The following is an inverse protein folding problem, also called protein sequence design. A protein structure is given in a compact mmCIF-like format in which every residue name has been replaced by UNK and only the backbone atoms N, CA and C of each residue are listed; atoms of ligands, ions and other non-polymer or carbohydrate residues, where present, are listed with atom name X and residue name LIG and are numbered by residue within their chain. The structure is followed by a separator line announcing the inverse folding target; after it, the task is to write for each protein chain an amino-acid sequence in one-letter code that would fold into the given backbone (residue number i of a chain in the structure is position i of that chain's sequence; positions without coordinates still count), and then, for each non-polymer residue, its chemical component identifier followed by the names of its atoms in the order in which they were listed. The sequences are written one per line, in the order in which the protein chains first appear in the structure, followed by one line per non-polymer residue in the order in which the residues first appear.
data_IF_208729798791
#
_entry.id   IF_208729798791
#
_cell.length_a   1.000
_cell.length_b   1.000
_cell.length_c   1.000
_cell.angle_alpha   90.00
_cell.angle_beta   90.00
_cell.angle_gamma   90.00
#
_symmetry.space_group_name_H-M   'P 1'
#
loop_
_entity.id
_entity.type
_entity.pdbx_description
1 polymer ?
#
# COMPACT_ATOMS: atom_id res chain seq x y z
N UNK A 1 -2.96 22.17 -17.70
CA UNK A 1 -1.52 22.99 -17.73
C UNK A 1 -1.49 23.37 -19.02
N UNK A 2 -1.69 25.05 -19.44
CA UNK A 2 -1.51 25.45 -20.58
C UNK A 2 -1.27 26.59 -20.30
N UNK A 3 -0.84 27.13 -19.08
CA UNK A 3 0.72 28.36 -19.41
C UNK A 3 0.13 29.70 -19.35
N UNK A 4 -1.49 29.27 -18.54
CA UNK A 4 -2.26 30.66 -18.17
C UNK A 4 -2.68 30.57 -16.79
N UNK A 5 -2.02 31.20 -15.72
CA UNK A 5 -2.22 31.15 -14.28
C UNK A 5 -2.46 30.69 -13.87
N UNK A 6 -2.64 29.05 -13.18
CA UNK A 6 -3.28 28.35 -12.30
C UNK A 6 -2.42 28.67 -11.11
N UNK A 7 -3.08 28.85 -10.16
CA UNK A 7 -2.07 29.49 -8.58
C UNK A 7 -1.92 28.05 -7.70
N UNK A 8 -1.02 27.21 -7.97
CA UNK A 8 -0.57 26.33 -7.28
C UNK A 8 -1.87 24.87 -7.02
N UNK A 9 -2.10 24.59 -7.79
CA UNK A 9 -2.91 23.39 -7.85
C UNK A 9 -1.70 22.25 -8.36
N UNK A 10 -0.78 21.51 -7.49
CA UNK A 10 0.16 21.23 -7.89
C UNK A 10 -0.42 19.38 -7.35
N UNK A 11 -0.66 18.59 -7.99
CA UNK A 11 -1.36 17.24 -7.24
C UNK A 11 -0.11 16.57 -7.01
N UNK A 12 -0.28 16.19 -5.17
CA UNK A 12 0.78 15.09 -4.53
C UNK A 12 0.53 13.50 -4.69
N UNK A 13 1.84 13.19 -5.56
CA UNK A 13 2.03 12.00 -5.89
C UNK A 13 3.26 10.79 -5.09
N UNK A 14 3.14 9.91 -5.00
CA UNK A 14 3.58 8.81 -4.19
C UNK A 14 4.29 7.84 -4.82
N UNK A 15 6.04 7.69 -3.98
CA UNK A 15 6.29 6.90 -4.69
C UNK A 15 5.74 5.31 -4.21
N UNK A 16 5.65 4.62 -5.84
CA UNK A 16 5.25 3.09 -5.90
C UNK A 16 6.61 2.31 -6.55
N UNK A 17 7.50 1.80 -5.51
CA UNK A 17 8.78 1.43 -5.65
C UNK A 17 9.01 -0.08 -6.03
N UNK A 18 7.78 -1.09 -5.98
CA UNK A 18 7.47 -2.21 -6.04
C UNK A 18 6.46 -2.33 -7.25
N UNK A 19 5.77 -1.52 -7.73
CA UNK A 19 5.35 -1.24 -9.38
C UNK A 19 3.58 -2.11 -8.54
N UNK A 20 3.15 -2.04 -7.05
CA UNK A 20 1.78 -2.62 -6.81
C UNK A 20 0.77 -1.62 -7.30
N UNK A 21 0.81 -0.62 -7.64
CA UNK A 21 0.09 0.63 -7.71
C UNK A 21 -0.48 1.32 -6.44
N UNK A 22 0.28 1.32 -5.89
CA UNK A 22 0.04 1.50 -4.45
C UNK A 22 0.96 2.75 -4.04
N UNK A 23 1.49 3.54 -2.87
CA UNK A 23 2.30 4.79 -3.05
C UNK A 23 2.25 4.71 -1.45
N UNK A 24 3.82 5.00 -1.13
CA UNK A 24 4.40 5.35 0.07
C UNK A 24 3.67 6.86 0.70
N UNK A 25 2.68 7.10 1.68
CA UNK A 25 2.82 8.41 2.34
C UNK A 25 3.79 8.90 2.67
N UNK A 26 4.97 8.47 3.37
CA UNK A 26 6.08 8.76 3.87
C UNK A 26 7.11 9.62 2.05
N UNK A 27 6.85 9.23 1.12
CA UNK A 27 7.89 9.24 -0.14
C UNK A 27 7.14 9.84 -0.91
N UNK A 28 6.52 11.54 -0.64
CA UNK A 28 5.96 12.41 -1.77
C UNK A 28 5.99 13.08 -1.77
N UNK A 29 5.50 13.95 -3.59
CA UNK A 29 6.32 14.53 -4.34
C UNK A 29 5.32 15.55 -5.42
N UNK A 30 5.28 16.88 -5.10
CA UNK A 30 4.52 17.44 -6.13
C UNK A 30 4.58 17.56 -7.32
N UNK A 31 3.87 17.11 -7.87
CA UNK A 31 3.78 17.60 -10.00
C UNK A 31 2.09 17.66 -10.23
N UNK A 32 2.90 18.42 -11.39
CA UNK A 32 1.26 18.48 -12.30
C UNK A 32 1.18 17.31 -13.08
N UNK A 33 1.57 16.09 -13.16
CA UNK A 33 1.37 15.17 -13.64
C UNK A 33 1.90 13.62 -12.82
N UNK A 34 1.12 12.26 -13.05
CA UNK A 34 2.15 11.31 -12.21
C UNK A 34 3.32 11.89 -13.04
N UNK A 35 4.65 11.37 -11.99
CA UNK A 35 5.98 11.06 -12.28
C UNK A 35 6.32 9.70 -12.78
N UNK A 36 7.18 8.97 -13.37
CA UNK A 36 7.78 7.27 -13.38
C UNK A 36 7.70 7.13 -11.77
N UNK A 37 7.23 5.43 -11.73
CA UNK A 37 7.48 5.31 -10.56
C UNK A 37 6.38 6.43 -9.21
N UNK A 38 5.48 6.72 -9.36
CA UNK A 38 4.58 7.57 -8.56
C UNK A 38 3.56 7.68 -8.98
N UNK A 39 2.29 7.60 -7.67
CA UNK A 39 0.86 7.45 -7.98
C UNK A 39 0.14 8.33 -7.19
N UNK A 40 -0.74 8.52 -7.33
CA UNK A 40 -1.72 9.37 -6.88
C UNK A 40 -2.23 9.08 -5.53
N UNK A 41 -2.23 7.70 -5.18
CA UNK A 41 -2.96 6.73 -3.98
C UNK A 41 -1.85 6.77 -2.60
N UNK A 42 -1.84 7.23 -1.53
CA UNK A 42 -1.06 7.05 -1.00
C UNK A 42 -0.94 5.94 0.38
N UNK A 43 -1.62 5.17 0.03
CA UNK A 43 -2.42 3.49 0.92
C UNK A 43 -1.55 2.76 1.00
N UNK A 44 -0.27 2.45 0.94
CA UNK A 44 0.65 1.22 0.78
C UNK A 44 1.12 1.45 1.94
N UNK A 45 1.24 0.22 2.97
CA UNK A 45 2.40 0.18 4.04
C UNK A 45 3.93 -0.07 4.08
N UNK A 46 3.30 -0.76 3.02
CA UNK A 46 5.69 -1.14 2.87
C UNK A 46 5.55 -0.90 1.08
N UNK A 47 5.96 -0.22 0.45
CA UNK A 47 6.51 0.50 -0.79
C UNK A 47 7.95 -0.45 -1.03
N UNK A 48 8.13 -1.64 -0.53
CA UNK A 48 8.95 -2.47 -1.17
C UNK A 48 8.78 -3.99 -1.18
N UNK A 49 7.55 -4.22 -1.07
CA UNK A 49 6.99 -5.62 -1.24
C UNK A 49 5.66 -5.39 -2.24
N UNK A 50 5.26 -6.03 -3.18
CA UNK A 50 4.69 -6.28 -4.26
C UNK A 50 3.19 -7.05 -4.00
N UNK A 51 3.45 -7.66 -2.96
CA UNK A 51 2.29 -8.47 -1.97
C UNK A 51 1.69 -7.35 -0.65
N UNK A 52 2.25 -6.33 -0.80
CA UNK A 52 1.85 -5.78 0.93
C UNK A 52 0.97 -4.34 0.36
N UNK A 53 -0.10 -4.19 0.54
CA UNK A 53 -1.04 -2.99 -0.38
C UNK A 53 -2.34 -3.88 0.25
N UNK A 54 -3.08 -2.46 0.29
CA UNK A 54 -4.34 -2.44 0.69
C UNK A 54 -5.46 -3.23 0.02
N UNK A 55 -5.87 -4.03 0.69
CA UNK A 55 -6.95 -5.46 0.61
C UNK A 55 -6.38 -6.35 -0.36
N UNK A 56 -4.64 -6.43 -0.28
CA UNK A 56 -4.11 -7.98 -0.88
C UNK A 56 -4.63 -8.97 -0.09
N UNK A 57 -4.36 -10.19 -0.33
CA UNK A 57 -4.62 -11.51 -0.14
C UNK A 57 -3.82 -11.90 1.02
N UNK A 58 -4.56 -11.78 2.30
CA UNK A 58 -3.67 -12.35 3.29
C UNK A 58 -2.89 -13.82 3.42
N UNK A 59 -1.30 -13.82 3.72
CA UNK A 59 -0.58 -14.98 3.59
C UNK A 59 -0.27 -15.35 5.05
N UNK A 60 -0.14 -16.62 5.17
CA UNK A 60 0.75 -17.38 6.89
C UNK A 60 1.83 -16.77 6.54
N UNK A 61 2.34 -15.82 6.24
CA UNK A 61 4.00 -15.33 6.51
C UNK A 61 4.21 -14.36 7.64
N UNK A 62 3.85 -13.62 8.42
CA UNK A 62 3.88 -13.07 9.54
C UNK A 62 3.96 -11.82 9.30
N UNK A 63 3.68 -11.19 7.76
CA UNK A 63 3.16 -9.64 7.60
C UNK A 63 2.06 -9.32 7.88
N UNK A 64 1.45 -8.30 7.22
CA UNK A 64 0.26 -7.65 7.33
C UNK A 64 -0.02 -7.38 6.25
N UNK A 65 -0.39 -8.20 4.93
CA UNK A 65 -0.17 -7.90 3.45
C UNK A 65 -1.35 -6.70 2.94
N UNK A 66 -2.35 -6.91 3.46
CA UNK A 66 -3.46 -6.21 3.32
C UNK A 66 -3.76 -4.46 4.04
N UNK A 67 -2.63 -4.37 4.65
CA UNK A 67 -2.37 -3.05 5.18
C UNK A 67 -3.23 -2.64 6.27
N UNK A 68 -3.86 -3.47 6.86
CA UNK A 68 -5.27 -3.34 7.95
C UNK A 68 -5.32 -3.20 9.35
N UNK A 69 -3.79 -3.37 9.42
CA UNK A 69 -2.98 -3.73 10.87
C UNK A 69 -3.25 -4.45 11.86
N UNK A 70 -3.95 -6.00 11.08
CA UNK A 70 -3.88 -6.60 11.80
C UNK A 70 -2.54 -8.06 10.84
N UNK A 71 -2.19 -9.33 11.15
CA UNK A 71 -1.16 -10.32 10.93
C UNK A 71 -1.73 -11.39 10.69
N UNK A 72 -1.57 -12.13 9.35
CA UNK A 72 -1.94 -12.63 9.06
C UNK A 72 -3.72 -13.63 9.35
N UNK A 73 -4.63 -12.86 9.29
CA UNK A 73 -5.67 -12.98 9.55
C UNK A 73 -6.82 -13.91 8.32
N UNK A 74 -7.97 -14.11 8.98
CA UNK A 74 -8.21 -15.43 8.20
C UNK A 74 -7.60 -16.40 7.51
N UNK A 75 -6.38 -16.75 7.78
CA UNK A 75 -5.27 -17.45 7.30
C UNK A 75 -4.93 -18.39 8.36
N UNK A 76 -4.90 -18.06 9.55
CA UNK A 76 -4.71 -18.91 11.12
C UNK A 76 -5.47 -19.80 11.05
N UNK A 77 -5.18 -21.34 11.17
CA UNK A 77 -5.73 -22.58 12.01
C UNK A 77 -6.00 -22.14 13.06
N UNK A 78 -6.92 -22.23 14.01
CA UNK A 78 -7.79 -22.26 15.49
C UNK A 78 -7.44 -23.73 15.78
N UNK A 79 -6.35 -24.41 16.28
CA UNK A 79 -6.55 -25.58 16.88
C UNK A 79 -6.90 -25.81 18.25
N UNK A 80 -7.97 -26.58 18.30
CA UNK A 80 -8.60 -27.07 19.98
C UNK A 80 -8.09 -28.26 20.28
N UNK A 81 -7.17 -27.98 21.48
CA UNK A 81 -7.20 -29.24 22.42
C UNK A 81 -8.26 -30.52 22.35
N UNK A 82 -7.44 -31.44 21.94
CA UNK A 82 -8.51 -32.79 22.29
C UNK A 82 -7.99 -33.19 23.55
N UNK A 83 -9.37 -33.62 24.02
CA UNK A 83 -9.78 -33.74 25.34
C UNK A 83 -10.17 -34.83 26.31
N UNK A 84 -9.94 -35.89 25.18
CA UNK A 84 -10.29 -37.15 24.82
C UNK A 84 -9.03 -38.31 24.56
N UNK A 85 -8.17 -38.25 25.03
CA UNK A 85 -6.60 -39.24 25.25
C UNK A 85 -7.04 -40.79 25.80
#
# INVERSE_FOLDING_TARGET
CDGEIDEGVKNTYYADNDGDGYGDAGSSMPACSAPEGYVSDNTDCDDTNITVYPGAEELCDGLDNDCDGEIDEGVKNTYYADNDG
#
